data_IF_609275051728
#
_entry.id   IF_609275051728
#
_cell.length_a   1.000
_cell.length_b   1.000
_cell.length_c   1.000
_cell.angle_alpha   90.00
_cell.angle_beta   90.00
_cell.angle_gamma   90.00
#
_symmetry.space_group_name_H-M   'P 1'
#
loop_
_entity.id
_entity.type
_entity.pdbx_description
1 polymer ?
#
# COMPACT_ATOMS: atom_id res chain seq x y z
N UNK A 1 -19.02 -77.34 -8.80
CA UNK A 1 -19.69 -76.85 -7.35
C UNK A 1 -19.34 -77.05 -6.43
N UNK A 2 -18.57 -76.25 -5.64
CA UNK A 2 -18.71 -75.97 -4.19
C UNK A 2 -18.10 -74.80 -3.73
N UNK A 3 -18.96 -74.28 -2.61
CA UNK A 3 -19.50 -73.31 -2.22
C UNK A 3 -18.75 -72.20 -1.41
N UNK A 4 -18.89 -70.61 -1.69
CA UNK A 4 -18.10 -69.56 -0.66
C UNK A 4 -19.09 -69.63 0.53
N UNK A 5 -18.67 -69.59 1.85
CA UNK A 5 -19.60 -68.57 2.69
C UNK A 5 -19.14 -67.44 3.11
N UNK A 6 -20.13 -66.95 3.61
CA UNK A 6 -20.28 -65.32 3.80
C UNK A 6 -19.01 -65.00 4.76
N UNK A 7 -18.90 -63.26 5.06
CA UNK A 7 -18.80 -62.85 6.25
C UNK A 7 -19.56 -62.06 6.62
N UNK A 8 -20.27 -62.01 7.45
CA UNK A 8 -21.11 -61.56 8.48
C UNK A 8 -20.43 -60.27 8.91
N UNK A 9 -21.15 -58.95 9.20
CA UNK A 9 -21.62 -57.66 9.96
C UNK A 9 -20.67 -56.98 11.55
N UNK A 10 -20.13 -56.13 11.31
CA UNK A 10 -20.19 -55.27 12.77
C UNK A 10 -20.65 -53.91 12.11
N UNK A 11 -21.75 -53.32 12.79
CA UNK A 11 -21.96 -51.64 12.48
C UNK A 11 -21.37 -51.06 14.12
N UNK A 12 -20.50 -50.46 14.12
CA UNK A 12 -20.03 -49.03 15.61
C UNK A 12 -20.30 -47.92 14.57
N UNK A 13 -21.25 -47.46 15.33
CA UNK A 13 -21.40 -45.76 15.58
C UNK A 13 -20.45 -45.02 16.46
N UNK A 14 -19.49 -44.01 15.74
CA UNK A 14 -18.84 -43.30 16.27
C UNK A 14 -19.49 -41.64 16.16
N UNK A 15 -19.85 -41.00 17.05
CA UNK A 15 -20.04 -40.02 17.63
C UNK A 15 -19.46 -38.38 17.38
N UNK A 16 -20.46 -37.97 16.65
CA UNK A 16 -20.58 -36.23 16.31
C UNK A 16 -19.97 -35.59 17.44
N UNK A 17 -18.64 -35.21 16.86
CA UNK A 17 -18.17 -33.87 18.03
C UNK A 17 -18.21 -32.61 16.95
N UNK A 18 -19.10 -31.55 17.70
CA UNK A 18 -18.74 -30.45 17.71
C UNK A 18 -17.51 -29.84 17.78
N UNK A 19 -16.69 -28.94 16.88
CA UNK A 19 -15.56 -28.74 17.91
C UNK A 19 -16.02 -26.56 16.60
N UNK A 20 -16.46 -25.92 17.39
CA UNK A 20 -16.22 -24.90 17.82
C UNK A 20 -14.97 -24.00 17.05
N UNK A 21 -15.15 -22.66 16.07
CA UNK A 21 -13.93 -22.63 15.46
C UNK A 21 -13.38 -21.79 16.41
N UNK A 22 -12.44 -21.73 16.39
CA UNK A 22 -11.28 -21.06 17.17
C UNK A 22 -11.01 -20.03 16.19
N UNK A 23 -10.62 -18.41 16.47
CA UNK A 23 -10.51 -17.64 15.59
C UNK A 23 -8.87 -17.36 15.35
N UNK A 24 -7.97 -17.42 14.43
CA UNK A 24 -6.75 -17.02 14.85
C UNK A 24 -6.63 -15.95 13.44
N UNK A 25 -6.35 -15.10 13.62
CA UNK A 25 -5.66 -13.85 12.47
C UNK A 25 -4.72 -14.11 11.36
N UNK A 26 -5.24 -14.72 10.35
CA UNK A 26 -4.36 -15.19 9.30
C UNK A 26 -4.02 -13.83 8.59
N UNK A 27 -2.65 -13.08 8.76
CA UNK A 27 -2.39 -12.24 7.39
C UNK A 27 -2.81 -11.48 6.45
N UNK A 28 -2.27 -10.27 6.99
CA UNK A 28 -1.88 -8.70 5.78
C UNK A 28 -1.36 -9.14 5.39
N UNK A 29 -1.76 -9.96 3.61
CA UNK A 29 -0.74 -9.75 2.54
C UNK A 29 -1.63 -9.19 1.35
N UNK A 30 -1.76 -7.61 1.46
CA UNK A 30 -2.28 -6.97 0.63
C UNK A 30 -0.99 -7.32 -0.86
N UNK A 31 -1.30 -8.04 -1.53
CA UNK A 31 -0.53 -8.20 -2.84
C UNK A 31 -0.73 -7.37 -4.12
N UNK A 32 -0.12 -6.60 -4.00
CA UNK A 32 0.92 -5.67 -5.22
C UNK A 32 0.49 -6.03 -6.27
N UNK A 33 -0.14 -5.75 -7.34
CA UNK A 33 -0.14 -6.48 -8.45
C UNK A 33 1.27 -6.73 -9.14
N UNK A 34 1.05 -7.98 -9.25
CA UNK A 34 2.30 -8.39 -10.21
C UNK A 34 2.76 -7.26 -11.10
N UNK A 35 3.65 -6.62 -11.63
CA UNK A 35 4.06 -5.82 -12.92
C UNK A 35 3.47 -6.76 -14.17
N UNK A 36 2.34 -6.16 -15.10
CA UNK A 36 2.41 -6.92 -16.17
C UNK A 36 3.52 -7.34 -17.33
N UNK A 37 3.23 -8.63 -17.49
CA UNK A 37 4.42 -9.31 -18.29
C UNK A 37 4.29 -9.08 -19.92
N UNK A 38 5.35 -7.81 -20.53
CA UNK A 38 5.13 -6.99 -21.62
C UNK A 38 5.06 -8.44 -22.68
N UNK A 39 3.51 -8.67 -23.23
CA UNK A 39 3.77 -9.28 -24.33
C UNK A 39 3.72 -8.15 -25.56
N UNK A 40 4.67 -7.58 -25.74
CA UNK A 40 4.74 -6.76 -27.09
C UNK A 40 6.11 -6.52 -27.22
N UNK A 41 6.53 -7.38 -28.28
CA UNK A 41 7.69 -7.69 -28.84
C UNK A 41 8.82 -6.36 -29.13
N UNK A 42 8.89 -5.82 -28.52
CA UNK A 42 9.97 -4.27 -28.68
C UNK A 42 11.21 -4.45 -27.41
N UNK A 43 12.62 -4.62 -27.89
CA UNK A 43 13.35 -4.77 -26.98
C UNK A 43 13.21 -3.27 -26.18
N UNK A 44 12.64 -3.87 -25.00
CA UNK A 44 12.18 -2.89 -23.50
C UNK A 44 14.17 -2.52 -23.25
N UNK A 45 14.90 -1.54 -23.56
CA UNK A 45 15.70 -1.20 -22.75
C UNK A 45 15.93 -1.22 -21.62
N UNK A 46 16.81 -2.56 -21.07
CA UNK A 46 16.71 -3.08 -19.04
C UNK A 46 18.15 -1.91 -18.45
N UNK A 47 17.41 -1.15 -17.22
CA UNK A 47 18.40 -0.76 -16.36
C UNK A 47 18.45 -1.58 -15.26
N UNK A 48 20.00 -0.97 -14.86
CA UNK A 48 19.92 -1.85 -13.44
C UNK A 48 19.95 -0.22 -12.27
N UNK A 49 19.40 -1.19 -10.93
CA UNK A 49 19.35 0.07 -10.01
C UNK A 49 20.70 -0.24 -9.70
N UNK A 50 21.33 1.07 -9.12
CA UNK A 50 23.01 1.76 -8.54
C UNK A 50 23.07 1.14 -7.34
N UNK A 51 22.10 0.83 -6.64
CA UNK A 51 21.96 0.25 -5.60
C UNK A 51 21.91 -1.10 -5.11
N UNK A 52 20.77 -1.84 -5.71
CA UNK A 52 20.71 -2.78 -5.56
C UNK A 52 21.34 -3.63 -6.00
N UNK A 53 21.29 -3.53 -7.14
CA UNK A 53 21.66 -3.91 -9.17
C UNK A 53 20.66 -4.96 -9.59
N UNK A 54 19.65 -4.80 -9.16
CA UNK A 54 18.60 -5.75 -9.63
C UNK A 54 18.30 -5.07 -11.18
N UNK A 55 17.77 -5.51 -11.96
CA UNK A 55 17.92 -5.22 -13.33
C UNK A 55 16.04 -4.92 -13.46
N UNK A 56 15.61 -3.96 -13.76
CA UNK A 56 14.21 -3.61 -14.07
C UNK A 56 13.60 -2.44 -15.52
N UNK A 57 12.92 -2.65 -16.00
CA UNK A 57 12.47 -1.54 -17.05
C UNK A 57 12.53 -0.37 -16.74
N UNK A 58 12.66 0.35 -17.44
CA UNK A 58 12.68 2.28 -17.24
C UNK A 58 11.21 2.41 -16.59
N UNK A 59 9.92 2.14 -17.14
CA UNK A 59 8.85 2.01 -16.44
C UNK A 59 8.88 1.71 -14.63
N UNK A 60 10.02 0.47 -13.99
CA UNK A 60 9.71 0.62 -12.90
C UNK A 60 10.89 0.82 -11.94
N UNK A 61 11.87 1.53 -12.65
CA UNK A 61 12.77 2.41 -11.41
C UNK A 61 12.64 3.99 -12.00
N UNK A 62 13.01 4.24 -10.97
CA UNK A 62 13.33 5.78 -11.10
C UNK A 62 14.89 6.40 -11.26
N UNK A 63 14.59 7.28 -11.99
CA UNK A 63 15.90 8.05 -13.03
C UNK A 63 16.07 9.56 -11.63
N UNK A 64 17.28 9.10 -11.30
CA UNK A 64 17.84 10.60 -10.80
C UNK A 64 19.03 11.18 -11.73
N UNK A 65 18.48 12.59 -12.04
CA UNK A 65 19.28 13.27 -12.98
C UNK A 65 20.61 14.29 -12.24
N UNK A 66 21.38 14.88 -12.69
CA UNK A 66 22.19 15.64 -12.53
C UNK A 66 22.09 16.90 -12.84
N UNK A 67 21.29 18.27 -11.98
CA UNK A 67 21.46 19.34 -13.05
C UNK A 67 22.50 20.48 -13.19
N UNK A 68 22.61 21.44 -14.02
CA UNK A 68 23.84 22.22 -14.40
C UNK A 68 24.62 22.60 -12.87
N UNK A 69 23.61 23.06 -12.11
CA UNK A 69 24.72 23.37 -10.60
C UNK A 69 25.39 22.00 -9.86
N UNK A 70 25.10 20.84 -10.21
CA UNK A 70 25.25 20.12 -9.68
C UNK A 70 24.63 19.04 -8.56
N UNK A 71 23.29 19.68 -8.48
CA UNK A 71 22.58 19.10 -7.65
C UNK A 71 21.45 17.80 -7.99
N UNK A 72 21.58 16.72 -7.39
CA UNK A 72 20.71 15.18 -7.71
C UNK A 72 19.63 15.76 -7.71
N UNK A 73 18.50 15.18 -8.78
CA UNK A 73 16.89 15.66 -8.50
C UNK A 73 16.65 14.28 -8.99
N UNK A 74 15.14 14.02 -8.45
CA UNK A 74 14.73 13.25 -9.44
C UNK A 74 13.51 13.56 -10.27
N UNK A 75 13.99 12.24 -11.43
CA UNK A 75 13.64 12.53 -12.75
C UNK A 75 12.33 11.42 -13.06
N UNK A 76 10.96 11.57 -12.41
CA UNK A 76 9.66 10.63 -12.20
C UNK A 76 9.77 10.10 -13.86
N UNK A 77 9.83 11.42 -14.82
CA UNK A 77 8.98 11.00 -16.32
C UNK A 77 10.38 10.58 -16.98
N UNK A 78 11.71 10.57 -16.29
CA UNK A 78 12.90 10.57 -17.16
C UNK A 78 13.27 11.31 -18.43
N UNK A 79 12.82 12.22 -18.30
CA UNK A 79 12.40 13.53 -19.62
C UNK A 79 14.00 14.23 -19.45
N UNK A 80 14.77 14.64 -18.61
CA UNK A 80 15.62 15.30 -18.31
C UNK A 80 16.54 15.15 -18.83
N UNK A 81 17.63 16.15 -19.59
CA UNK A 81 18.86 15.71 -20.50
C UNK A 81 19.55 14.99 -19.64
N UNK A 82 21.07 14.55 -20.65
CA UNK A 82 22.14 14.06 -19.72
C UNK A 82 22.26 12.80 -19.41
N UNK A 83 23.17 12.29 -18.05
CA UNK A 83 23.09 11.32 -17.93
C UNK A 83 22.39 10.92 -16.59
N UNK A 84 21.73 10.05 -16.40
CA UNK A 84 20.91 9.34 -15.11
C UNK A 84 21.63 8.46 -14.55
N UNK A 85 21.38 8.05 -13.40
CA UNK A 85 21.42 6.97 -12.35
C UNK A 85 20.11 6.44 -11.92
N UNK A 86 19.73 5.30 -12.19
CA UNK A 86 18.50 4.44 -12.07
C UNK A 86 18.72 3.72 -10.56
N UNK A 87 17.59 3.96 -9.43
CA UNK A 87 16.96 3.63 -7.99
C UNK A 87 15.79 2.63 -8.39
N UNK A 88 15.82 1.56 -7.94
CA UNK A 88 14.52 1.02 -7.56
C UNK A 88 14.27 0.17 -6.59
N UNK A 89 15.02 0.38 -5.33
CA UNK A 89 14.70 0.32 -3.79
C UNK A 89 13.45 1.00 -3.22
N UNK A 90 12.88 0.86 -2.58
CA UNK A 90 12.17 1.62 -1.29
C UNK A 90 12.66 2.59 -0.56
N UNK A 91 11.81 3.28 -0.12
CA UNK A 91 12.36 4.42 0.89
C UNK A 91 13.19 4.10 2.25
N UNK A 92 12.97 3.49 2.64
CA UNK A 92 13.57 3.03 3.85
C UNK A 92 15.13 2.89 3.43
N UNK A 93 15.12 1.79 2.47
CA UNK A 93 16.09 1.05 1.62
C UNK A 93 17.01 2.80 1.48
N UNK A 94 16.39 3.33 0.49
CA UNK A 94 16.97 4.82 0.01
C UNK A 94 17.59 5.48 1.36
N UNK A 95 17.20 6.00 2.13
CA UNK A 95 16.97 6.71 3.32
C UNK A 95 18.46 5.54 4.17
N UNK A 96 18.41 4.50 4.26
CA UNK A 96 19.30 3.72 5.03
C UNK A 96 20.45 3.86 4.26
N UNK A 97 20.99 3.79 2.68
CA UNK A 97 21.86 3.98 1.87
C UNK A 97 22.45 5.53 1.72
N UNK A 98 21.95 6.38 2.22
CA UNK A 98 22.01 8.15 2.12
C UNK A 98 22.54 7.95 3.44
N UNK A 99 22.15 7.46 4.70
CA UNK A 99 22.59 7.47 6.13
C UNK A 99 24.27 6.96 6.08
N UNK A 100 24.19 5.47 5.19
CA UNK A 100 25.42 5.00 4.89
C UNK A 100 26.04 5.65 3.90
N UNK A 101 26.12 6.56 3.56
CA UNK A 101 26.86 7.09 2.27
C UNK A 101 27.26 6.14 1.14
N UNK A 102 26.31 5.12 1.10
CA UNK A 102 26.32 4.40 -0.08
C UNK A 102 25.89 5.25 -1.13
N UNK A 103 24.39 6.05 -1.24
CA UNK A 103 23.95 6.65 -2.27
C UNK A 103 25.04 7.40 -3.40
N UNK A 104 25.86 7.98 -2.17
CA UNK A 104 26.79 9.20 -2.67
C UNK A 104 27.84 8.45 -3.49
N UNK A 105 28.83 7.35 -2.49
CA UNK A 105 29.41 6.04 -3.71
C UNK A 105 29.36 5.78 -4.55
N UNK A 106 27.75 5.54 -4.95
CA UNK A 106 27.29 5.30 -6.11
C UNK A 106 26.73 6.29 -7.11
N UNK A 107 26.59 7.48 -6.90
CA UNK A 107 26.16 9.08 -7.84
C UNK A 107 27.74 8.90 -8.78
N UNK A 108 28.67 9.38 -7.17
CA UNK A 108 29.57 9.71 -8.29
C UNK A 108 30.27 8.98 -9.01
N UNK A 109 30.05 7.36 -8.88
CA UNK A 109 30.51 6.59 -9.90
C UNK A 109 29.37 6.61 -10.89
N UNK A 110 28.03 6.50 -11.14
CA UNK A 110 27.08 6.78 -12.14
C UNK A 110 27.48 8.37 -13.07
N UNK A 111 27.81 9.31 -12.10
CA UNK A 111 27.80 10.63 -12.87
C UNK A 111 29.18 10.73 -13.05
N UNK A 112 30.24 9.84 -13.69
CA UNK A 112 31.91 9.68 -13.35
C UNK A 112 32.66 10.58 -13.30
N UNK A 113 32.02 11.41 -11.52
CA UNK A 113 33.59 12.14 -10.70
C UNK A 113 32.78 13.28 -10.42
N UNK A 114 31.59 13.87 -11.39
CA UNK A 114 31.09 15.08 -10.98
C UNK A 114 30.95 15.49 -10.03
N UNK A 115 31.07 16.70 -9.32
CA UNK A 115 30.31 17.78 -8.71
C UNK A 115 29.01 17.02 -8.23
N UNK A 116 28.38 16.93 -6.96
CA UNK A 116 27.39 16.01 -6.61
C UNK A 116 26.96 17.01 -5.48
N UNK A 117 25.69 17.66 -4.99
CA UNK A 117 24.97 18.36 -4.32
C UNK A 117 23.81 16.86 -4.06
N UNK A 118 23.66 16.49 -2.98
CA UNK A 118 22.79 15.10 -2.66
C UNK A 118 21.75 15.83 -1.48
N UNK A 119 20.56 16.37 -2.27
CA UNK A 119 19.60 17.09 -1.30
C UNK A 119 19.04 16.42 0.10
N UNK A 120 18.73 16.72 1.22
CA UNK A 120 18.25 15.48 2.42
C UNK A 120 17.45 15.20 2.25
N UNK A 121 16.27 15.81 1.95
CA UNK A 121 14.90 15.89 1.43
C UNK A 121 14.54 14.71 0.03
N UNK A 122 15.96 14.61 -0.19
CA UNK A 122 16.12 13.49 -2.11
C UNK A 122 14.85 12.74 -1.88
N UNK A 123 14.64 11.46 -0.71
CA UNK A 123 13.25 10.68 -0.48
C UNK A 123 12.01 11.31 -0.33
N UNK A 124 11.66 12.85 0.02
CA UNK A 124 10.19 13.09 -0.12
C UNK A 124 9.93 13.74 -1.08
N UNK A 125 11.11 14.53 -2.09
CA UNK A 125 10.68 14.62 -3.40
C UNK A 125 10.65 13.44 -4.21
N UNK A 126 11.13 12.29 -4.19
CA UNK A 126 10.93 10.95 -4.81
C UNK A 126 9.15 10.54 -5.04
N UNK A 127 8.82 10.94 -3.43
CA UNK A 127 7.47 10.26 -3.20
C UNK A 127 6.78 11.67 -3.42
N UNK A 128 7.02 12.45 -3.30
CA UNK A 128 6.06 13.19 -4.18
C UNK A 128 5.85 13.79 -5.75
N UNK A 129 7.07 13.22 -6.18
CA UNK A 129 6.73 13.10 -7.75
C UNK A 129 6.16 12.33 -7.84
N UNK A 130 6.38 10.80 -7.25
CA UNK A 130 5.81 9.53 -7.74
C UNK A 130 4.42 9.47 -7.55
N UNK A 131 3.76 10.14 -6.64
CA UNK A 131 2.77 10.57 -5.68
C UNK A 131 1.90 11.17 -6.85
N UNK A 132 2.20 12.48 -7.09
CA UNK A 132 1.74 13.40 -8.13
C UNK A 132 1.79 13.18 -9.74
N UNK A 133 2.78 11.92 -10.45
CA UNK A 133 2.98 11.42 -11.24
C UNK A 133 1.48 10.57 -11.67
N UNK A 134 1.26 9.72 -10.44
CA UNK A 134 0.43 8.69 -10.31
C UNK A 134 -1.17 9.56 -10.40
N UNK A 135 -1.07 10.40 -9.05
CA UNK A 135 -2.84 10.93 -9.36
C UNK A 135 -2.91 11.89 -10.67
N UNK A 136 -1.65 12.32 -11.12
CA UNK A 136 -2.03 13.14 -12.88
C UNK A 136 -2.38 11.67 -14.09
N UNK A 137 -1.85 10.89 -13.34
CA UNK A 137 -2.17 9.71 -14.67
C UNK A 137 -3.65 9.41 -14.45
N UNK A 138 -4.15 9.08 -13.20
CA UNK A 138 -5.85 8.98 -12.58
C UNK A 138 -7.07 10.11 -13.27
N UNK A 139 -5.87 11.24 -13.42
CA UNK A 139 -6.49 12.41 -13.49
C UNK A 139 -7.01 12.55 -15.64
N UNK A 140 -5.57 12.47 -15.97
CA UNK A 140 -5.73 12.33 -17.45
C UNK A 140 -6.78 11.05 -17.83
N UNK A 141 -7.01 9.70 -17.54
CA UNK A 141 -7.85 8.83 -17.65
C UNK A 141 -9.26 9.31 -17.52
N UNK A 142 -8.98 9.79 -16.29
CA UNK A 142 -10.87 10.50 -15.90
C UNK A 142 -11.26 11.14 -16.81
N UNK A 143 -10.23 12.21 -17.53
CA UNK A 143 -10.73 13.31 -18.67
C UNK A 143 -11.07 12.90 -19.90
N UNK A 144 -10.24 11.34 -20.29
CA UNK A 144 -10.44 10.44 -21.43
C UNK A 144 -11.75 9.83 -21.49
N UNK A 145 -12.78 9.78 -20.26
CA UNK A 145 -13.72 9.36 -20.08
C UNK A 145 -13.77 7.73 -20.04
N UNK A 146 -12.40 7.06 -19.72
CA UNK A 146 -12.41 5.66 -19.11
C UNK A 146 -11.98 5.79 -17.66
N UNK A 147 -12.33 6.37 -16.82
CA UNK A 147 -12.87 6.02 -15.32
C UNK A 147 -14.74 6.31 -15.36
N UNK A 148 -15.35 5.48 -14.38
CA UNK A 148 -16.19 5.68 -13.71
C UNK A 148 -16.35 5.29 -12.09
N UNK A 149 -16.75 6.53 -12.04
CA UNK A 149 -17.13 6.83 -10.13
C UNK A 149 -18.13 7.07 -9.79
N UNK A 150 -18.34 5.99 -8.58
CA UNK A 150 -19.75 6.12 -7.53
C UNK A 150 -20.32 4.46 -7.81
N UNK A 151 -20.81 4.28 -5.96
CA UNK A 151 -21.03 3.02 -6.42
C UNK A 151 -21.56 1.83 -7.01
N UNK A 152 -22.51 2.62 -7.66
CA UNK A 152 -23.85 1.68 -8.48
C UNK A 152 -23.04 1.66 -10.05
N UNK A 153 -22.49 2.59 -10.32
CA UNK A 153 -21.84 3.11 -11.86
C UNK A 153 -20.49 1.66 -11.81
N UNK A 154 -19.69 1.73 -11.14
CA UNK A 154 -19.03 1.07 -10.49
C UNK A 154 -19.11 -0.65 -10.55
N UNK A 155 -20.49 -1.11 -9.63
CA UNK A 155 -20.55 -2.17 -9.84
C UNK A 155 -21.82 -2.84 -11.10
N UNK A 156 -22.14 -1.98 -11.63
CA UNK A 156 -22.63 -2.30 -13.05
C UNK A 156 -21.68 -2.72 -14.19
N UNK A 157 -20.57 -1.69 -14.25
CA UNK A 157 -19.71 -1.73 -15.27
C UNK A 157 -19.17 -3.63 -14.77
N UNK A 158 -18.43 -3.50 -13.30
CA UNK A 158 -18.00 -5.01 -12.67
C UNK A 158 -19.07 -5.83 -13.35
N UNK A 159 -19.93 -6.13 -12.49
CA UNK A 159 -20.85 -7.30 -13.50
C UNK A 159 -20.65 -7.48 -14.53
N UNK A 160 -20.82 -6.76 -15.43
CA UNK A 160 -20.76 -6.71 -17.18
C UNK A 160 -19.42 -7.15 -17.16
N UNK A 161 -18.24 -7.51 -16.98
CA UNK A 161 -17.09 -7.92 -16.90
C UNK A 161 -16.39 -6.63 -17.63
N UNK A 162 -16.92 -5.37 -17.75
CA UNK A 162 -16.31 -4.31 -18.28
C UNK A 162 -15.30 -3.72 -17.50
N UNK A 163 -14.76 -4.07 -16.29
CA UNK A 163 -14.60 -3.15 -14.81
C UNK A 163 -12.22 -3.87 -15.10
N UNK A 164 -11.29 -3.22 -15.91
CA UNK A 164 -10.26 -3.39 -15.32
C UNK A 164 -8.92 -3.18 -14.26
N UNK A 165 -9.38 -2.23 -13.57
CA UNK A 165 -9.40 -1.50 -12.75
C UNK A 165 -9.93 -1.36 -11.49
N UNK A 166 -9.63 -1.18 -10.21
CA UNK A 166 -10.57 -0.91 -9.04
C UNK A 166 -10.05 -0.32 -7.55
N UNK A 167 -9.85 0.83 -8.09
CA UNK A 167 -9.13 1.53 -6.71
C UNK A 167 -9.91 2.37 -5.88
N UNK A 168 -9.72 2.30 -4.54
CA UNK A 168 -10.79 3.13 -3.03
C UNK A 168 -9.97 3.74 -2.42
N UNK A 169 -9.63 5.37 -1.89
CA UNK A 169 -9.34 6.31 -1.29
C UNK A 169 -9.02 5.38 0.05
N UNK A 170 -8.24 5.99 0.84
CA UNK A 170 -7.52 5.06 1.89
C UNK A 170 -8.85 5.05 3.35
N UNK A 171 -9.44 6.28 3.23
CA UNK A 171 -10.83 6.38 4.07
C UNK A 171 -11.69 5.49 3.32
N UNK A 172 -12.06 4.49 2.82
CA UNK A 172 -13.10 3.83 1.95
C UNK A 172 -13.14 3.46 3.08
N UNK A 173 -15.07 2.79 3.63
CA UNK A 173 -15.13 2.24 4.60
C UNK A 173 -14.70 0.33 4.02
N UNK A 174 -14.91 -0.19 5.23
CA UNK A 174 -14.70 -1.92 4.21
C UNK A 174 -15.77 -2.64 3.90
N UNK A 175 -16.68 -2.53 4.34
CA UNK A 175 -18.19 -2.29 3.27
C UNK A 175 -18.36 -2.64 1.67
N UNK A 176 -17.89 -0.67 1.61
CA UNK A 176 -18.18 -1.01 0.57
C UNK A 176 -17.29 -1.12 -0.42
N UNK A 177 -15.92 -1.19 -0.10
CA UNK A 177 -15.14 -1.60 -1.04
C UNK A 177 -15.24 -3.06 -1.48
N UNK A 178 -16.02 -4.13 0.02
CA UNK A 178 -15.96 -5.13 -0.08
C UNK A 178 -17.13 -5.80 -1.23
N UNK A 179 -18.01 -4.79 -1.33
CA UNK A 179 -19.20 -4.88 -1.95
C UNK A 179 -18.81 -4.81 -3.67
N UNK A 180 -17.99 -3.87 -4.04
CA UNK A 180 -17.28 -3.52 -5.28
C UNK A 180 -16.75 -4.89 -6.00
N UNK A 181 -15.37 -5.09 -4.81
CA UNK A 181 -14.28 -6.32 -5.33
C UNK A 181 -15.53 -7.99 -5.20
N UNK A 182 -16.41 -7.95 -5.03
CA UNK A 182 -17.18 -9.07 -5.30
C UNK A 182 -18.24 -9.15 -5.92
N UNK A 183 -18.81 -8.16 -6.33
CA UNK A 183 -19.18 -7.65 -7.65
C UNK A 183 -18.25 -7.59 -9.26
N UNK A 184 -17.03 -7.13 -8.81
CA UNK A 184 -15.95 -7.00 -9.66
C UNK A 184 -15.21 -8.85 -9.98
N UNK A 185 -15.43 -9.60 -9.12
CA UNK A 185 -14.90 -11.12 -8.93
C UNK A 185 -15.94 -11.79 -10.10
N UNK A 186 -17.50 -11.26 -9.61
CA UNK A 186 -18.60 -12.12 -10.20
C UNK A 186 -18.53 -11.83 -11.72
N UNK A 187 -18.34 -10.65 -12.18
CA UNK A 187 -18.30 -10.49 -13.45
C UNK A 187 -16.93 -10.84 -14.37
N UNK A 188 -16.13 -10.95 -13.80
CA UNK A 188 -14.85 -11.70 -14.16
C UNK A 188 -14.72 -13.00 -13.89
N UNK A 189 -15.85 -14.10 -13.69
CA UNK A 189 -15.59 -15.21 -13.27
C UNK A 189 -15.09 -15.95 -12.52
N UNK A 190 -14.28 -14.89 -11.54
CA UNK A 190 -13.15 -15.07 -9.93
C UNK A 190 -13.82 -14.92 -9.10
N UNK A 191 -14.70 -15.92 -8.73
CA UNK A 191 -15.27 -16.04 -7.23
C UNK A 191 -14.49 -16.82 -6.45
N UNK A 192 -14.34 -16.33 -5.17
CA UNK A 192 -13.09 -16.81 -4.47
C UNK A 192 -12.09 -17.10 -4.41
N UNK A 193 -11.60 -15.92 -5.42
CA UNK A 193 -10.07 -15.80 -5.58
C UNK A 193 -9.49 -15.11 -4.53
N UNK A 194 -10.68 -14.40 -3.39
CA UNK A 194 -10.07 -13.28 -2.73
C UNK A 194 -9.81 -12.05 -3.27
N UNK A 195 -9.66 -11.38 -4.79
CA UNK A 195 -9.33 -10.38 -5.40
C UNK A 195 -9.90 -9.10 -4.37
N UNK A 196 -9.40 -7.73 -4.80
CA UNK A 196 -9.85 -7.05 -4.04
C UNK A 196 -9.66 -5.35 -4.69
N UNK A 197 -9.94 -4.38 -4.87
CA UNK A 197 -9.26 -3.27 -5.13
C UNK A 197 -8.04 -2.85 -4.23
N UNK A 198 -7.39 -1.76 -4.66
CA UNK A 198 -6.27 -1.48 -4.67
C UNK A 198 -6.92 -0.16 -3.82
N UNK A 199 -6.44 0.08 -2.31
CA UNK A 199 -6.29 0.84 -1.49
C UNK A 199 -5.59 2.17 -1.14
N UNK A 200 -5.59 2.95 -1.96
CA UNK A 200 -4.33 4.00 -2.52
C UNK A 200 -4.02 5.03 -1.32
N UNK A 201 -2.70 5.13 -0.58
CA UNK A 201 -2.57 6.08 0.43
C UNK A 201 -2.72 7.25 0.24
N UNK A 202 -3.96 7.78 0.00
CA UNK A 202 -4.61 9.28 0.08
C UNK A 202 -6.03 8.62 0.52
N UNK A 203 -6.50 10.30 1.01
CA UNK A 203 -7.55 10.40 1.37
C UNK A 203 -8.81 10.69 0.29
N UNK A 204 -9.83 10.29 0.35
CA UNK A 204 -10.99 11.05 -0.32
C UNK A 204 -11.24 12.23 -1.28
N UNK A 205 -10.07 13.09 -0.02
CA UNK A 205 -10.30 14.49 -0.67
C UNK A 205 -9.14 14.87 -1.46
N UNK A 206 -7.88 13.92 -1.69
CA UNK A 206 -6.72 13.88 -2.91
C UNK A 206 -7.36 13.50 -4.13
N UNK A 207 -8.05 12.09 -3.85
CA UNK A 207 -8.27 11.46 -4.44
C UNK A 207 -9.22 12.25 -5.55
N UNK A 208 -10.23 13.07 -5.08
CA UNK A 208 -11.38 13.78 -5.63
C UNK A 208 -11.01 15.04 -6.33
N UNK A 209 -10.12 15.32 -5.97
CA UNK A 209 -9.03 16.66 -6.31
C UNK A 209 -8.42 16.48 -7.84
N UNK A 210 -7.64 14.80 -7.59
CA UNK A 210 -6.69 14.42 -8.51
C UNK A 210 -7.92 14.07 -10.27
N UNK A 211 -9.29 14.46 -9.63
CA UNK A 211 -9.77 13.42 -10.62
C UNK A 211 -10.78 14.70 -11.28
N UNK A 212 -10.52 15.82 -10.54
CA UNK A 212 -11.47 16.93 -11.03
C UNK A 212 -13.35 17.06 -10.47
N UNK A 213 -13.38 16.26 -9.35
CA UNK A 213 -14.47 15.67 -9.36
C UNK A 213 -14.84 15.68 -7.24
N UNK A 214 -16.13 15.55 -6.79
CA UNK A 214 -16.41 15.73 -5.93
C UNK A 214 -16.55 14.24 -4.79
N UNK A 215 -16.47 14.21 -4.00
CA UNK A 215 -16.78 12.97 -3.18
C UNK A 215 -16.07 11.69 -3.69
N UNK A 216 -15.34 11.95 -4.43
CA UNK A 216 -14.31 10.18 -5.03
C UNK A 216 -14.02 9.77 -3.94
N UNK A 217 -14.87 8.12 -3.55
CA UNK A 217 -14.53 7.78 -2.56
C UNK A 217 -13.68 5.93 -3.32
N UNK A 218 -14.60 5.74 -4.68
CA UNK A 218 -14.34 4.50 -5.48
C UNK A 218 -13.88 5.14 -7.02
N UNK A 219 -12.82 3.93 -7.20
CA UNK A 219 -13.01 4.72 -8.81
C UNK A 219 -12.86 3.19 -9.76
N UNK A 220 -13.56 3.00 -10.78
CA UNK A 220 -13.41 2.03 -11.72
C UNK A 220 -13.05 2.37 -12.64
N UNK A 221 -11.92 1.83 -13.66
CA UNK A 221 -11.45 1.92 -15.20
C UNK A 221 -11.99 0.77 -16.13
N UNK A 222 -12.49 0.90 -16.57
CA UNK A 222 -13.34 0.67 -18.12
C UNK A 222 -12.77 0.21 -19.48
N UNK A 223 -11.50 0.60 -19.71
CA UNK A 223 -10.56 1.35 -20.59
C UNK A 223 -9.44 0.12 -20.09
N UNK A 224 -8.41 -1.39 -21.06
CA UNK A 224 -7.64 -2.05 -20.45
C UNK A 224 -6.19 -1.25 -20.56
N UNK A 225 -6.24 -0.41 -21.76
CA UNK A 225 -4.86 0.18 -21.64
C UNK A 225 -4.73 1.12 -20.62
N UNK A 226 -5.68 1.96 -20.04
CA UNK A 226 -6.07 2.84 -19.32
C UNK A 226 -5.51 2.62 -17.76
N UNK A 227 -6.17 1.11 -17.73
CA UNK A 227 -5.85 0.44 -16.41
C UNK A 227 -4.49 -0.29 -16.45
N UNK A 228 -4.03 -0.28 -17.47
CA UNK A 228 -2.59 -0.39 -18.11
C UNK A 228 -1.26 0.38 -16.69
N UNK A 229 -2.00 1.82 -17.82
CA UNK A 229 -0.74 2.87 -17.50
C UNK A 229 -1.02 3.55 -15.93
N UNK A 230 -2.59 3.47 -15.53
CA UNK A 230 -2.74 3.85 -13.93
C UNK A 230 -1.90 2.74 -12.69
N UNK A 231 -1.66 1.52 -13.32
CA UNK A 231 -1.36 0.67 -12.65
C UNK A 231 -0.05 0.97 -12.69
N UNK A 232 0.91 0.89 -14.11
CA UNK A 232 2.20 0.82 -14.13
C UNK A 232 2.89 2.03 -12.99
N UNK A 233 2.20 3.49 -13.07
CA UNK A 233 2.50 4.94 -12.21
C UNK A 233 2.22 4.38 -11.10
N UNK A 234 1.00 3.93 -10.45
CA UNK A 234 0.55 3.64 -9.38
C UNK A 234 1.24 2.42 -8.63
N UNK A 235 1.97 1.43 -8.82
CA UNK A 235 2.89 0.71 -8.72
C UNK A 235 3.92 0.91 -8.11
N UNK A 236 4.63 2.05 -9.30
CA UNK A 236 5.89 2.35 -8.92
C UNK A 236 6.06 3.16 -8.00
N UNK A 237 4.90 4.24 -7.65
CA UNK A 237 5.17 4.74 -6.47
C UNK A 237 4.47 4.07 -4.88
N UNK A 238 3.93 2.74 -5.07
CA UNK A 238 3.57 1.82 -3.61
C UNK A 238 4.89 1.32 -3.35
N UNK A 239 5.79 0.77 -4.28
CA UNK A 239 7.17 0.25 -4.56
C UNK A 239 7.69 1.12 -3.82
N UNK A 240 7.65 2.53 -4.02
CA UNK A 240 8.66 3.19 -3.34
C UNK A 240 8.69 3.34 -2.10
N UNK A 241 7.07 3.75 -1.61
CA UNK A 241 7.25 4.55 -0.07
C UNK A 241 7.39 2.43 0.63
N UNK A 242 6.90 1.57 -0.07
CA UNK A 242 6.82 0.31 0.35
C UNK A 242 5.36 -0.33 1.12
N UNK A 243 5.48 -1.89 1.56
CA UNK A 243 4.86 -1.67 2.79
C UNK A 243 5.64 -1.42 4.08
N UNK A 244 4.66 -0.24 4.53
CA UNK A 244 5.71 0.30 5.57
C UNK A 244 6.38 -0.76 6.79
N UNK A 245 7.54 -0.71 7.07
CA UNK A 245 8.60 -1.09 8.53
C UNK A 245 7.52 -0.76 9.19
N UNK A 246 6.38 -1.94 9.61
CA UNK A 246 5.65 -1.50 10.69
C UNK A 246 6.56 -1.97 12.18
N UNK A 247 6.70 -0.36 12.43
CA UNK A 247 7.48 -0.65 13.71
C UNK A 247 6.80 -0.57 14.40
N UNK A 248 6.69 -1.60 15.71
CA UNK A 248 6.18 -1.80 16.49
C UNK A 248 4.58 -1.70 16.85
N UNK A 249 4.14 -3.25 17.04
CA UNK A 249 2.48 -3.71 18.08
C UNK A 249 2.17 -2.51 18.70
N UNK A 250 1.62 -1.48 18.89
CA UNK A 250 1.10 -0.95 19.90
C UNK A 250 0.33 -1.64 20.74
N UNK A 251 0.76 -2.66 21.18
CA UNK A 251 0.19 -3.71 22.31
C UNK A 251 -0.63 -2.43 23.20
N UNK A 252 -2.10 -2.19 22.58
CA UNK A 252 -2.63 -1.46 24.12
C UNK A 252 -3.05 -2.73 24.87
N UNK A 253 -2.49 -2.65 26.06
CA UNK A 253 -3.07 -3.64 26.67
C UNK A 253 -4.54 -2.97 27.69
N UNK A 254 -5.34 -3.77 26.76
CA UNK A 254 -6.64 -3.08 27.76
C UNK A 254 -6.84 -3.46 29.00
N UNK A 255 -6.92 -2.47 29.71
CA UNK A 255 -7.14 -2.31 31.23
C UNK A 255 -9.01 -2.72 31.30
N UNK A 256 -8.93 -3.57 31.75
CA UNK A 256 -10.32 -4.19 31.98
C UNK A 256 -11.04 -3.36 33.23
N UNK A 257 -12.24 -2.85 32.89
CA UNK A 257 -13.18 -2.09 33.90
C UNK A 257 -13.02 -3.24 35.44
N UNK A 258 -12.80 -2.47 36.27
CA UNK A 258 -13.00 -3.09 37.60
C UNK A 258 -13.75 -1.84 38.37
N UNK A 259 -15.00 -2.72 38.11
CA UNK A 259 -16.20 -1.76 38.95
C UNK A 259 -15.55 -1.76 40.70
N UNK A 260 -15.38 -1.16 41.25
CA UNK A 260 -15.22 -1.19 42.78
C UNK A 260 -16.05 -0.09 43.19
N UNK A 261 -17.13 -1.30 44.00
CA UNK A 261 -18.18 -0.42 44.82
C UNK A 261 -18.36 0.26 45.86
N UNK A 262 -18.76 1.26 45.96
CA UNK A 262 -19.14 2.44 47.38
C UNK A 262 -19.73 1.56 48.63
N UNK A 263 -18.57 1.47 49.40
CA UNK A 263 -19.46 1.45 50.78
C UNK A 263 -18.90 2.27 51.92
N UNK A 264 -19.70 2.83 52.31
CA UNK A 264 -18.73 4.01 53.34
C UNK A 264 -18.49 3.33 55.04
N UNK A 265 -17.57 4.06 55.44
CA UNK A 265 -17.36 3.65 57.18
C UNK A 265 -17.12 5.05 57.70
N UNK A 266 -17.62 5.95 58.56
CA UNK A 266 -17.65 7.07 58.91
C UNK A 266 -16.57 6.81 60.18
N UNK A 267 -15.18 7.96 60.66
CA UNK A 267 -15.14 8.85 61.46
C UNK A 267 -13.93 8.88 62.30
N UNK A 268 -14.05 10.08 62.88
CA UNK A 268 -13.05 10.38 63.87
C UNK A 268 -11.63 11.14 64.03
N UNK A 269 -11.12 11.86 63.41
CA UNK A 269 -10.84 12.54 64.45
C UNK A 269 -8.84 13.03 64.60
N UNK A 270 -8.31 14.44 64.16
CA UNK A 270 -7.69 14.91 65.22
C UNK A 270 -6.67 14.82 65.36
N UNK A 271 -5.14 15.57 65.09
CA UNK A 271 -4.62 16.43 65.48
C UNK A 271 -2.91 16.32 64.77
N UNK A 272 -2.72 17.70 64.66
CA UNK A 272 -1.40 18.18 64.89
C UNK A 272 -0.14 18.13 63.74
N UNK A 273 0.36 18.59 63.14
CA UNK A 273 1.61 19.69 63.77
C UNK A 273 2.39 20.61 62.64
N UNK A 274 1.99 21.88 62.83
CA UNK A 274 2.94 23.16 62.57
C UNK A 274 3.96 23.15 61.37
N UNK A 275 4.17 24.54 60.96
CA UNK A 275 4.85 24.97 59.79
C UNK A 275 5.69 25.80 60.42
N UNK A 276 7.12 25.44 60.51
CA UNK A 276 8.11 26.91 61.12
C UNK A 276 8.56 27.47 60.11
N UNK A 277 8.43 28.69 60.07
CA UNK A 277 9.66 30.19 59.53
C UNK A 277 9.81 29.98 58.39
N UNK A 278 9.52 31.48 57.42
CA UNK A 278 10.46 32.79 58.38
C UNK A 278 10.24 33.62 57.14
N UNK A 279 9.54 35.17 57.52
CA UNK A 279 9.20 36.06 56.84
C UNK A 279 9.90 37.62 57.46
N UNK A 280 10.45 38.23 56.59
CA UNK A 280 11.47 39.10 57.14
C UNK A 280 11.87 40.46 57.80
N UNK A 281 13.07 40.37 58.08
CA UNK A 281 13.66 41.86 58.71
C UNK A 281 15.18 41.54 59.02
#
# INVERSE_FOLDING_TARGET
MRTKPARTTSNSLRRTQLRNPNNDPAGLTDTVPPAPDGADGGHVAERSCILSREHGTRGGLVRLALSPDGEVLPDIRAKAPGRGAWIGVDRATLETAIAKGRLRGALARAFKGATLTIPTDLPDRIEDGLRRHALDRLGLESKSGYVVIGGTAIEKSARSGKLHALYHASDAAADGAGKLAQAWRVGTDDEGSGRRGLALPVPRTILSLALGRENVVHVGITDARAARRSNEALSRWLHFIGPEPLTAACETISQGASTAQISGVSDAGELGRDPSKQEPE
#
